data_IF_839239794507
#
_entry.id   IF_839239794507
#
_cell.length_a   1.000
_cell.length_b   1.000
_cell.length_c   1.000
_cell.angle_alpha   90.00
_cell.angle_beta   90.00
_cell.angle_gamma   90.00
#
_symmetry.space_group_name_H-M   'P 1'
#
loop_
_entity.id
_entity.type
_entity.pdbx_description
1 polymer ?
#
# COMPACT_ATOMS: atom_id res chain seq x y z
N UNK A 1 0.52 -5.05 -12.85
CA UNK A 1 0.15 -3.44 -11.70
C UNK A 1 -0.97 -2.81 -12.38
N UNK A 2 -1.52 -2.03 -11.50
CA UNK A 2 -2.27 -0.71 -12.01
C UNK A 2 -1.95 0.49 -11.68
N UNK A 3 -2.63 1.41 -12.16
CA UNK A 3 -2.20 3.19 -11.39
C UNK A 3 -3.19 3.55 -11.17
N UNK A 4 -3.01 3.71 -9.79
CA UNK A 4 -4.25 4.63 -8.89
C UNK A 4 -4.15 5.70 -9.25
N UNK A 5 -5.32 6.10 -9.01
CA UNK A 5 -5.27 8.24 -8.78
C UNK A 5 -4.51 8.15 -7.74
N UNK A 6 -4.50 9.65 -7.39
CA UNK A 6 -3.62 10.18 -6.20
C UNK A 6 -4.78 11.58 -5.81
N UNK A 7 -4.72 12.12 -4.55
CA UNK A 7 -4.33 12.86 -3.79
C UNK A 7 -3.67 13.71 -4.08
N UNK A 8 -3.16 14.79 -5.22
CA UNK A 8 -1.78 15.32 -4.94
C UNK A 8 -2.22 16.55 -4.25
N UNK A 9 -1.01 16.99 -3.32
CA UNK A 9 -1.12 18.12 -2.52
C UNK A 9 0.15 18.86 -2.37
N UNK A 10 -0.11 20.54 -2.98
CA UNK A 10 1.25 20.90 -2.58
C UNK A 10 2.06 21.00 -1.33
N UNK A 11 3.17 21.18 -1.08
CA UNK A 11 3.53 21.34 0.70
C UNK A 11 3.69 22.49 0.46
N UNK A 12 3.21 23.71 0.04
CA UNK A 12 3.00 25.05 1.05
C UNK A 12 1.69 25.05 1.03
N UNK A 13 0.76 23.95 1.16
CA UNK A 13 -0.77 24.02 1.36
C UNK A 13 -0.24 23.90 2.71
N UNK A 14 -1.61 24.60 3.55
CA UNK A 14 -1.51 24.63 4.80
C UNK A 14 -2.87 23.38 5.63
N UNK A 15 -2.29 22.83 6.90
CA UNK A 15 -2.93 22.27 7.51
C UNK A 15 -4.53 22.29 6.89
N UNK A 16 -5.00 22.94 7.67
CA UNK A 16 -6.42 23.35 7.75
C UNK A 16 -7.43 23.29 6.49
N UNK A 17 -7.09 24.17 4.97
CA UNK A 17 -7.84 23.68 4.15
C UNK A 17 -6.73 22.41 3.53
N UNK A 18 -6.13 21.71 3.62
CA UNK A 18 -5.59 20.52 3.36
C UNK A 18 -6.65 19.32 3.94
N UNK A 19 -6.68 19.75 5.34
CA UNK A 19 -7.62 18.66 5.89
C UNK A 19 -8.86 18.31 5.54
N UNK A 20 -9.54 19.74 5.26
CA UNK A 20 -10.83 20.10 4.76
C UNK A 20 -11.20 19.01 3.33
N UNK A 21 -9.55 19.60 2.10
CA UNK A 21 -9.76 19.05 1.10
C UNK A 21 -10.32 17.49 1.05
N UNK A 22 -9.17 16.84 2.05
CA UNK A 22 -9.15 15.01 2.36
C UNK A 22 -9.91 14.86 3.03
N UNK A 23 -10.73 15.41 4.11
CA UNK A 23 -11.72 14.99 4.32
C UNK A 23 -13.14 15.08 3.98
N UNK A 24 -13.28 15.40 2.47
CA UNK A 24 -14.70 16.00 1.69
C UNK A 24 -13.80 14.76 0.35
N UNK A 25 -12.43 14.77 0.29
CA UNK A 25 -12.51 13.48 -0.86
C UNK A 25 -13.01 12.16 -0.13
N UNK A 26 -14.26 11.79 -1.08
CA UNK A 26 -15.10 10.48 -0.84
C UNK A 26 -14.33 9.60 -0.62
N UNK A 27 -12.93 9.21 -0.43
CA UNK A 27 -12.12 8.24 -0.56
C UNK A 27 -11.17 7.65 0.03
N UNK A 28 -10.82 7.41 1.06
CA UNK A 28 -9.99 7.40 2.53
C UNK A 28 -9.02 5.92 1.95
N UNK A 29 -9.13 5.88 1.21
CA UNK A 29 -8.64 4.79 0.26
C UNK A 29 -7.31 5.36 -0.66
N UNK A 30 -7.89 6.37 -1.09
CA UNK A 30 -6.31 6.84 -1.86
C UNK A 30 -5.23 7.08 -1.60
N UNK A 31 -4.03 7.08 -2.56
CA UNK A 31 -2.44 7.46 -1.75
C UNK A 31 -2.19 8.83 -1.98
N UNK A 32 -2.00 9.38 -1.38
CA UNK A 32 -1.53 11.28 -0.98
C UNK A 32 0.17 11.26 -1.62
N UNK A 33 -0.10 12.05 -2.38
CA UNK A 33 1.21 12.63 -2.68
C UNK A 33 1.44 13.72 -2.29
N UNK A 34 2.40 14.63 -1.72
CA UNK A 34 2.72 15.91 -1.51
C UNK A 34 4.24 16.05 -2.78
N UNK A 35 3.88 17.17 -2.94
CA UNK A 35 4.64 17.93 -4.09
C UNK A 35 5.39 18.83 -3.95
N UNK A 36 6.86 18.76 -3.38
CA UNK A 36 7.97 20.14 -3.26
C UNK A 36 8.03 20.64 -4.69
N UNK A 37 7.87 21.68 -4.86
CA UNK A 37 8.64 22.65 -6.20
C UNK A 37 9.80 23.09 -5.82
N UNK A 38 10.90 21.95 -6.10
CA UNK A 38 12.24 22.17 -5.81
C UNK A 38 12.91 23.07 -7.00
N UNK A 39 14.33 23.58 -7.24
CA UNK A 39 14.96 24.06 -8.43
C UNK A 39 15.33 23.35 -9.33
N UNK A 40 15.39 21.95 -9.06
CA UNK A 40 16.16 20.84 -9.82
C UNK A 40 14.20 20.10 -10.85
N UNK A 41 13.47 20.25 -10.09
CA UNK A 41 12.40 19.66 -10.62
C UNK A 41 11.52 19.56 -9.58
N UNK A 42 10.42 18.70 -9.47
CA UNK A 42 9.39 18.55 -8.64
C UNK A 42 9.45 17.36 -7.87
N UNK A 43 9.78 17.18 -6.62
CA UNK A 43 9.99 16.25 -5.57
C UNK A 43 8.34 15.78 -4.96
N UNK A 44 8.40 14.43 -5.11
CA UNK A 44 6.53 13.62 -4.80
C UNK A 44 7.31 12.56 -3.66
N UNK A 45 6.50 12.91 -2.71
CA UNK A 45 6.86 12.15 -1.41
C UNK A 45 5.05 11.32 -1.29
N UNK A 46 5.54 10.28 -1.55
CA UNK A 46 4.04 9.61 -1.48
C UNK A 46 4.23 8.98 0.24
N UNK A 47 2.58 9.16 0.59
CA UNK A 47 2.45 9.07 1.71
C UNK A 47 0.99 8.37 2.21
N UNK A 48 0.88 7.17 3.08
CA UNK A 48 -0.57 6.54 3.31
C UNK A 48 -1.14 7.88 4.17
N UNK A 49 -2.81 7.74 3.77
CA UNK A 49 -3.48 8.61 4.49
C UNK A 49 -3.84 8.72 6.14
N UNK A 50 -3.47 7.49 6.31
CA UNK A 50 -2.71 7.29 8.26
C UNK A 50 -2.06 8.21 8.73
N UNK A 51 -1.04 8.12 8.02
CA UNK A 51 0.59 8.91 8.34
C UNK A 51 0.42 9.99 8.13
N UNK A 52 -0.23 10.52 7.39
CA UNK A 52 -0.63 12.17 7.14
C UNK A 52 -1.79 12.54 7.89
N UNK A 53 -2.68 11.85 8.24
CA UNK A 53 -3.56 12.46 9.38
C UNK A 53 -2.92 12.07 10.69
N UNK A 54 -1.60 11.20 10.81
CA UNK A 54 -1.16 11.49 12.06
C UNK A 54 -0.19 12.80 12.00
N UNK A 55 0.17 13.26 11.49
CA UNK A 55 1.05 14.18 11.44
C UNK A 55 0.27 15.62 11.79
N UNK A 56 -1.01 15.32 10.73
CA UNK A 56 -1.73 16.53 10.93
C UNK A 56 -2.67 16.72 12.42
N UNK A 57 -2.72 16.04 12.99
CA UNK A 57 -3.65 15.45 14.04
C UNK A 57 -3.38 16.15 15.25
N UNK A 58 -1.81 16.73 15.48
CA UNK A 58 -1.18 17.98 16.42
C UNK A 58 -0.91 19.48 16.06
N UNK A 59 -1.41 19.66 14.97
CA UNK A 59 -1.53 20.92 13.98
C UNK A 59 -2.22 21.24 14.45
N UNK A 60 -2.40 22.07 15.45
CA UNK A 60 -3.61 23.38 16.06
C UNK A 60 -3.51 24.67 15.07
N UNK A 61 -2.65 24.80 14.68
CA UNK A 61 -2.34 25.95 13.33
C UNK A 61 -2.18 25.70 12.03
N UNK A 62 -2.72 27.03 11.00
CA UNK A 62 -2.04 26.78 9.92
C UNK A 62 -0.80 26.65 9.55
N UNK A 63 -0.16 25.43 9.76
CA UNK A 63 1.58 25.19 9.58
C UNK A 63 1.02 24.37 7.75
N UNK A 64 2.64 24.97 7.25
CA UNK A 64 2.74 24.66 5.70
C UNK A 64 2.86 22.82 6.21
N UNK A 65 2.93 22.05 4.72
CA UNK A 65 2.86 20.46 4.85
C UNK A 65 4.39 20.15 4.90
N UNK A 66 5.27 21.11 4.31
CA UNK A 66 6.55 20.71 4.15
C UNK A 66 7.29 20.78 5.86
N UNK A 67 7.00 22.18 6.75
CA UNK A 67 7.13 22.14 8.43
C UNK A 67 6.31 20.44 8.66
N UNK A 68 5.08 20.49 8.35
CA UNK A 68 4.57 19.64 9.57
C UNK A 68 4.62 18.48 9.39
N UNK A 69 5.14 17.65 8.44
CA UNK A 69 5.65 16.43 7.90
C UNK A 69 7.24 16.41 8.07
N UNK A 70 8.01 17.25 8.58
CA UNK A 70 9.20 17.09 8.34
C UNK A 70 9.59 16.83 6.96
N UNK A 71 9.28 17.44 6.03
CA UNK A 71 9.58 16.66 4.46
C UNK A 71 11.48 17.23 4.27
N UNK A 72 12.20 17.50 4.71
CA UNK A 72 13.37 17.88 4.36
C UNK A 72 14.25 16.55 5.21
N UNK A 73 13.75 15.95 6.23
CA UNK A 73 14.15 14.29 6.45
C UNK A 73 13.68 13.33 5.89
N UNK A 74 12.56 13.60 4.81
CA UNK A 74 11.99 12.55 4.11
C UNK A 74 12.68 13.10 2.92
N UNK A 75 13.07 11.04 2.62
CA UNK A 75 13.57 10.81 0.85
C UNK A 75 12.54 10.92 -0.36
N UNK A 76 12.35 11.99 -1.17
CA UNK A 76 11.58 12.33 -2.24
C UNK A 76 11.84 10.64 -3.30
N UNK A 77 10.74 10.59 -3.34
CA UNK A 77 10.52 9.61 -4.63
C UNK A 77 10.61 9.61 -6.10
N UNK A 78 11.63 8.55 -6.62
CA UNK A 78 11.78 9.11 -8.00
C UNK A 78 10.38 9.07 -8.72
N UNK A 79 9.94 9.47 -10.06
CA UNK A 79 8.72 9.52 -10.67
C UNK A 79 9.22 8.82 -11.67
N UNK A 80 7.88 7.80 -12.26
CA UNK A 80 8.22 6.40 -13.46
C UNK A 80 7.30 7.25 -14.23
N UNK A 81 7.68 7.13 -15.65
CA UNK A 81 6.64 7.27 -17.11
C UNK A 81 5.62 6.30 -16.74
N UNK A 82 4.46 6.08 -17.16
CA UNK A 82 3.08 5.28 -17.47
C UNK A 82 3.59 4.25 -18.45
N UNK A 83 4.54 4.27 -19.57
CA UNK A 83 4.93 3.39 -20.27
C UNK A 83 5.82 2.12 -19.76
N UNK A 84 6.95 3.04 -18.21
CA UNK A 84 7.95 2.45 -17.92
C UNK A 84 7.21 1.72 -16.71
N UNK A 85 6.03 1.46 -16.33
CA UNK A 85 5.42 1.00 -14.92
C UNK A 85 5.97 -0.37 -14.97
N UNK A 86 6.72 -1.37 -14.19
CA UNK A 86 6.76 -2.33 -13.66
C UNK A 86 6.22 -3.00 -12.24
N UNK A 87 6.30 -3.85 -11.76
CA UNK A 87 6.07 -5.06 -10.57
C UNK A 87 6.80 -4.43 -10.03
N UNK A 88 8.10 -3.78 -9.57
CA UNK A 88 8.93 -3.27 -8.85
C UNK A 88 8.83 -1.72 -8.12
N UNK A 89 8.15 -1.56 -9.02
CA UNK A 89 7.57 0.37 -9.21
C UNK A 89 6.83 0.56 -8.28
N UNK A 90 5.85 -0.44 -7.13
CA UNK A 90 4.98 -0.30 -6.22
C UNK A 90 5.06 0.66 -5.27
N UNK A 91 4.54 1.49 -5.08
CA UNK A 91 4.65 2.45 -4.39
C UNK A 91 5.36 4.13 -4.84
N UNK A 92 5.68 3.94 -6.68
CA UNK A 92 5.96 5.12 -7.56
C UNK A 92 5.25 5.89 -7.73
N UNK A 93 5.61 7.10 -7.43
CA UNK A 93 4.42 7.97 -8.43
C UNK A 93 5.01 8.30 -9.81
N UNK A 94 3.59 7.96 -10.61
CA UNK A 94 3.44 8.01 -12.00
C UNK A 94 3.19 9.51 -12.74
N UNK A 95 4.33 9.85 -13.49
CA UNK A 95 4.34 11.28 -14.21
C UNK A 95 3.65 10.96 -15.81
N UNK A 96 3.06 11.62 -16.44
CA UNK A 96 2.83 11.17 -17.86
C UNK A 96 2.51 13.22 -18.40
N UNK A 97 3.16 13.36 -19.26
CA UNK A 97 3.75 14.49 -20.17
C UNK A 97 3.54 15.63 -18.85
N UNK A 98 4.46 15.19 -17.84
CA UNK A 98 4.95 16.38 -16.52
C UNK A 98 3.87 16.48 -15.80
N UNK A 99 2.34 15.75 -15.83
CA UNK A 99 1.66 15.53 -14.78
C UNK A 99 1.80 14.36 -13.88
N UNK A 100 1.38 14.66 -12.47
CA UNK A 100 1.45 13.35 -11.60
C UNK A 100 -0.22 12.64 -12.27
N UNK A 101 0.18 12.02 -12.34
CA UNK A 101 -1.21 11.02 -13.09
C UNK A 101 -1.58 9.81 -12.22
N UNK A 102 -1.05 9.09 -11.36
CA UNK A 102 -0.97 8.10 -9.59
C UNK A 102 0.09 7.48 -9.29
N UNK A 103 -0.21 6.94 -8.74
CA UNK A 103 0.98 5.68 -8.03
C UNK A 103 0.70 4.50 -8.78
N UNK A 104 1.96 3.90 -8.98
CA UNK A 104 1.34 2.20 -8.76
C UNK A 104 1.19 1.46 -7.52
N UNK A 105 0.09 0.69 -8.05
CA UNK A 105 -0.14 -0.12 -6.92
C UNK A 105 0.06 -1.70 -7.18
N UNK A 106 0.16 -2.44 -6.37
CA UNK A 106 0.32 -4.33 -7.06
C UNK A 106 -1.57 -4.31 -7.23
N UNK A 107 -1.06 -5.20 -8.15
CA UNK A 107 -2.35 -5.74 -8.28
C UNK A 107 -2.83 -7.04 -7.09
N UNK A 108 -3.12 -6.36 -6.12
CA UNK A 108 -3.58 -7.72 -5.44
C UNK A 108 -5.14 -7.60 -5.43
N UNK A 109 -5.47 -8.82 -6.00
CA UNK A 109 -6.86 -9.60 -5.61
C UNK A 109 -7.29 -9.29 -4.29
N UNK A 110 -8.48 -8.16 -4.40
CA UNK A 110 -9.19 -8.65 -2.92
C UNK A 110 -9.11 -9.75 -2.42
N UNK A 111 -8.58 -9.99 -1.26
CA UNK A 111 -9.01 -11.93 -0.98
C UNK A 111 -10.55 -10.87 -0.59
N UNK A 112 -11.85 -11.40 -0.15
CA UNK A 112 -12.72 -11.40 0.19
C UNK A 112 -12.70 -11.53 1.55
N UNK A 113 -13.39 -10.79 2.33
CA UNK A 113 -13.43 -11.26 3.92
C UNK A 113 -13.96 -12.13 4.05
N UNK A 114 -13.57 -13.35 4.55
CA UNK A 114 -14.30 -14.96 4.90
C UNK A 114 -15.47 -14.36 5.88
N UNK A 115 -17.06 -14.83 4.98
CA UNK A 115 -18.02 -14.45 5.60
C UNK A 115 -18.22 -15.71 6.47
N UNK A 116 -19.15 -15.23 7.20
CA UNK A 116 -19.90 -16.37 8.27
C UNK A 116 -19.82 -17.95 7.98
N UNK A 117 -20.54 -17.76 6.65
CA UNK A 117 -20.69 -19.17 6.22
C UNK A 117 -18.84 -19.84 5.28
N UNK A 118 -17.85 -18.90 5.59
CA UNK A 118 -16.44 -20.28 5.43
C UNK A 118 -16.05 -20.44 6.53
N UNK A 119 -16.15 -19.73 7.53
CA UNK A 119 -15.69 -20.01 9.15
C UNK A 119 -16.35 -21.23 9.24
N UNK A 120 -17.60 -21.55 9.14
CA UNK A 120 -18.27 -22.67 9.50
C UNK A 120 -18.36 -23.86 8.30
N UNK A 121 -17.68 -23.76 6.86
CA UNK A 121 -17.18 -24.67 6.18
C UNK A 121 -15.71 -25.27 6.18
N UNK A 122 -15.47 -24.73 7.27
CA UNK A 122 -13.35 -25.52 7.49
C UNK A 122 -13.01 -24.68 6.19
N UNK A 123 -11.69 -24.06 6.59
CA UNK A 123 -10.05 -24.18 5.29
C UNK A 123 -9.48 -25.42 5.20
N UNK A 124 -9.72 -25.59 3.93
CA UNK A 124 -8.64 -26.65 2.93
C UNK A 124 -7.20 -26.02 3.49
N UNK A 125 -6.27 -26.49 4.69
CA UNK A 125 -5.37 -26.26 4.93
C UNK A 125 -4.28 -26.78 3.60
N UNK A 126 -4.11 -25.89 2.73
CA UNK A 126 -2.91 -26.04 1.42
C UNK A 126 -1.40 -26.43 2.51
N UNK A 127 -1.28 -27.95 2.64
CA UNK A 127 0.06 -28.27 2.79
C UNK A 127 0.71 -29.20 2.06
N UNK A 128 1.38 -28.70 1.01
CA UNK A 128 1.40 -29.47 -0.23
C UNK A 128 2.81 -30.62 0.46
N UNK A 129 2.79 -31.65 -0.25
CA UNK A 129 3.82 -32.31 -0.49
C UNK A 129 4.63 -33.10 0.23
N UNK A 130 4.58 -33.69 0.96
CA UNK A 130 5.90 -34.96 1.04
C UNK A 130 5.20 -36.55 1.10
N UNK A 131 5.31 -37.50 0.31
CA UNK A 131 5.97 -38.77 0.02
C UNK A 131 4.61 -39.83 0.17
N UNK A 132 3.78 -39.28 -0.37
CA UNK A 132 3.30 -41.10 -0.69
C UNK A 132 4.29 -42.33 -1.53
N UNK A 133 5.08 -43.23 -0.86
CA UNK A 133 5.55 -44.06 -1.29
C UNK A 133 5.70 -45.07 -0.23
N UNK A 134 4.84 -46.38 -0.27
CA UNK A 134 5.78 -47.11 0.31
C UNK A 134 4.44 -48.47 1.25
N UNK A 135 3.77 -48.78 0.69
CA UNK A 135 3.34 -50.19 0.74
C UNK A 135 2.34 -50.97 1.94
N UNK A 136 0.83 -50.66 1.95
CA UNK A 136 -0.27 -51.92 2.33
C UNK A 136 0.23 -53.32 2.23
N UNK A 137 0.62 -53.85 3.63
CA UNK A 137 0.78 -55.23 3.50
C UNK A 137 1.08 -56.09 4.51
N UNK A 138 0.06 -56.72 5.37
CA UNK A 138 -0.01 -57.92 6.20
C UNK A 138 -0.10 -57.67 7.30
N UNK A 139 -1.43 -57.95 8.22
CA UNK A 139 -1.83 -59.79 8.25
C UNK A 139 -0.69 -59.89 9.85
N UNK A 140 -1.57 -59.97 10.99
CA UNK A 140 -1.05 -60.88 12.30
C UNK A 140 -0.02 -61.38 12.35
N UNK A 141 0.71 -61.43 13.18
CA UNK A 141 1.61 -62.25 14.07
C UNK A 141 2.49 -60.94 14.72
N UNK A 142 3.12 -61.83 15.96
CA UNK A 142 3.34 -62.74 16.95
C UNK A 142 3.54 -62.01 18.59
N UNK A 143 2.88 -62.02 19.46
CA UNK A 143 3.36 -63.17 20.39
C UNK A 143 4.39 -63.05 20.84
N UNK A 144 4.90 -62.44 21.94
CA UNK A 144 5.67 -63.34 23.04
C UNK A 144 7.28 -63.10 23.17
N UNK A 145 7.64 -62.65 24.05
CA UNK A 145 9.47 -63.03 24.45
C UNK A 145 10.29 -61.94 24.05
N UNK A 146 11.13 -60.89 25.49
CA UNK A 146 12.10 -61.17 26.42
C UNK A 146 11.92 -60.68 27.16
#
# INVERSE_FOLDING_TARGET
MRVESVIAVPATDTVGPTRLALLTAKTGKLPVVVVVQAPAGPEYHVLAMAELQAAMTNQLSATPLHEALDLSSSTPRPPVSRAQVAAADAGTPVVDNGRLVGVVLDDKVEVPEPTEQDLEKGAPSTRGGAEEQGRKRGLWSRLGRS
#
